data_IF_246651934347
#
_entry.id   IF_246651934347
#
_cell.length_a   1.000
_cell.length_b   1.000
_cell.length_c   1.000
_cell.angle_alpha   90.00
_cell.angle_beta   90.00
_cell.angle_gamma   90.00
#
_symmetry.space_group_name_H-M   'P 1'
#
loop_
_entity.id
_entity.type
_entity.pdbx_description
1 polymer ?
#
# COMPACT_ATOMS: atom_id res chain seq x y z
N UNK A 1 21.49 28.28 -16.64
CA UNK A 1 21.66 27.27 -15.26
C UNK A 1 20.54 27.01 -14.39
N UNK A 2 19.91 28.27 -13.39
CA UNK A 2 19.32 28.31 -12.54
C UNK A 2 17.91 27.05 -13.18
N UNK A 3 17.25 27.40 -14.79
CA UNK A 3 16.34 26.88 -15.26
C UNK A 3 16.29 25.45 -15.13
N UNK A 4 17.18 24.93 -15.73
CA UNK A 4 17.49 23.65 -15.45
C UNK A 4 17.27 22.87 -14.16
N UNK A 5 17.76 23.67 -13.25
CA UNK A 5 17.81 22.90 -11.82
C UNK A 5 16.80 23.02 -11.12
N UNK A 6 15.75 24.29 -11.71
CA UNK A 6 14.16 24.12 -11.07
C UNK A 6 13.54 22.65 -11.51
N UNK A 7 13.91 22.97 -13.08
CA UNK A 7 12.96 21.66 -13.99
C UNK A 7 13.19 21.05 -13.11
N UNK A 8 14.82 20.07 -12.64
CA UNK A 8 14.81 18.33 -12.52
C UNK A 8 14.68 18.84 -11.19
N UNK A 9 14.69 19.67 -10.07
CA UNK A 9 14.44 19.67 -8.34
C UNK A 9 12.25 19.23 -8.51
N UNK A 10 11.68 19.80 -9.96
CA UNK A 10 9.89 19.94 -10.07
C UNK A 10 10.09 18.75 -9.96
N UNK A 11 10.58 17.71 -11.09
CA UNK A 11 10.25 16.23 -11.74
C UNK A 11 10.49 15.44 -10.81
N UNK A 12 11.30 16.01 -9.70
CA UNK A 12 11.90 14.66 -8.96
C UNK A 12 10.96 14.96 -7.45
N UNK A 13 10.22 15.86 -7.43
CA UNK A 13 9.40 16.27 -6.34
C UNK A 13 8.15 15.30 -7.14
N UNK A 14 7.80 15.74 -8.40
CA UNK A 14 6.54 15.06 -8.74
C UNK A 14 6.22 13.47 -9.02
N UNK A 15 7.55 13.01 -9.22
CA UNK A 15 8.09 11.60 -9.00
C UNK A 15 7.51 11.00 -7.40
N UNK A 16 8.42 11.82 -6.60
CA UNK A 16 8.17 11.11 -5.34
C UNK A 16 6.70 11.33 -5.20
N UNK A 17 5.70 12.17 -5.15
CA UNK A 17 4.59 12.72 -5.14
C UNK A 17 3.71 11.31 -5.60
N UNK A 18 3.76 10.83 -6.65
CA UNK A 18 3.43 10.04 -7.55
C UNK A 18 3.53 8.73 -6.67
N UNK A 19 4.50 8.31 -6.25
CA UNK A 19 5.11 7.00 -5.30
C UNK A 19 5.04 6.64 -3.97
N UNK A 20 4.33 8.28 -3.25
CA UNK A 20 3.80 7.97 -2.12
C UNK A 20 2.00 7.80 -1.89
N UNK A 21 1.88 7.93 -3.25
CA UNK A 21 0.26 8.18 -2.45
C UNK A 21 -0.50 9.48 -2.24
N UNK A 22 0.35 10.56 -2.96
CA UNK A 22 -0.49 11.96 -2.97
C UNK A 22 -1.27 11.58 -3.72
N UNK A 23 -1.62 10.93 -4.82
CA UNK A 23 -2.47 10.68 -5.90
C UNK A 23 -3.14 9.61 -5.85
N UNK A 24 -3.15 8.79 -4.70
CA UNK A 24 -3.89 7.65 -5.01
C UNK A 24 -3.65 6.99 -3.46
N UNK A 25 -4.07 5.50 -3.72
CA UNK A 25 -3.78 4.73 -2.25
C UNK A 25 -2.01 4.86 -1.83
N UNK A 26 -1.52 5.03 -0.50
CA UNK A 26 -0.34 4.77 -0.60
C UNK A 26 0.07 3.43 -0.21
N UNK A 27 1.24 2.94 -0.67
CA UNK A 27 1.56 1.73 -0.90
C UNK A 27 2.10 0.64 0.66
N UNK A 28 1.70 1.53 1.43
CA UNK A 28 1.86 1.39 2.84
C UNK A 28 0.55 0.81 3.16
N UNK A 29 -0.79 1.17 2.51
CA UNK A 29 -2.25 0.86 3.03
C UNK A 29 -2.69 -0.85 2.34
N UNK A 30 -1.65 -1.05 1.03
CA UNK A 30 -2.09 -2.35 0.39
C UNK A 30 -1.63 -3.79 1.19
N UNK A 31 -0.49 -3.44 2.23
CA UNK A 31 -0.61 -4.63 3.51
C UNK A 31 -1.55 -4.67 4.55
N UNK A 32 -2.02 -3.30 4.64
CA UNK A 32 -3.04 -2.97 6.01
C UNK A 32 -4.49 -2.97 5.68
N UNK A 33 -4.51 -3.95 4.55
CA UNK A 33 -6.29 -4.32 4.07
C UNK A 33 -6.77 -5.25 5.08
N UNK A 34 -6.88 -4.59 6.41
CA UNK A 34 -7.80 -5.96 7.49
C UNK A 34 -9.13 -6.17 6.76
N UNK A 35 -9.91 -5.96 5.92
CA UNK A 35 -10.52 -6.42 5.69
C UNK A 35 -10.07 -7.89 3.89
N UNK A 36 -9.05 -7.76 3.97
CA UNK A 36 -8.28 -9.22 3.61
C UNK A 36 -8.25 -10.28 4.33
N UNK A 37 -7.42 -9.79 5.38
CA UNK A 37 -7.06 -10.76 6.52
C UNK A 37 -8.34 -11.38 6.97
N UNK A 38 -9.88 -10.66 6.97
CA UNK A 38 -10.86 -11.07 7.56
C UNK A 38 -11.29 -12.20 6.45
N UNK A 39 -10.70 -11.42 4.97
CA UNK A 39 -11.45 -12.93 4.00
C UNK A 39 -10.49 -14.54 4.10
N UNK A 40 -9.31 -14.07 4.77
CA UNK A 40 -8.00 -15.48 4.60
C UNK A 40 -8.45 -16.32 5.99
N UNK A 41 -9.06 -15.53 7.22
CA UNK A 41 -9.79 -16.34 8.43
C UNK A 41 -10.85 -16.67 7.96
N UNK A 42 -10.94 -18.03 6.78
CA UNK A 42 -12.14 -18.90 7.19
C UNK A 42 -12.26 -19.64 8.09
N UNK A 43 -12.72 -18.86 9.33
CA UNK A 43 -12.54 -19.65 11.00
C UNK A 43 -14.10 -21.01 11.06
N UNK A 44 -14.64 -21.11 9.67
CA UNK A 44 -15.77 -22.02 9.39
C UNK A 44 -14.80 -23.45 8.97
N UNK A 45 -13.62 -23.27 8.05
CA UNK A 45 -12.93 -24.07 7.77
C UNK A 45 -12.28 -24.92 8.29
N UNK A 46 -11.32 -24.30 10.20
CA UNK A 46 -11.19 -25.02 10.83
C UNK A 46 -11.89 -26.06 11.59
N UNK A 47 -12.16 -27.31 11.10
CA UNK A 47 -13.03 -28.23 12.04
C UNK A 47 -11.53 -28.71 12.71
N UNK A 48 -11.69 -28.47 14.22
CA UNK A 48 -11.21 -29.09 15.44
C UNK A 48 -11.50 -30.66 15.24
N UNK A 49 -10.81 -31.83 15.05
CA UNK A 49 -11.29 -33.36 15.53
C UNK A 49 -12.00 -33.20 16.92
N UNK A 50 -12.87 -33.59 16.86
CA UNK A 50 -12.70 -33.59 18.51
C UNK A 50 -12.18 -34.25 19.04
N UNK A 51 -10.93 -34.29 19.97
CA UNK A 51 -10.51 -35.03 20.74
C UNK A 51 -11.12 -35.91 21.92
N UNK A 52 -10.83 -37.04 22.11
CA UNK A 52 -12.22 -38.30 22.78
C UNK A 52 -12.08 -37.85 23.83
#
# INVERSE_FOLDING_TARGET
MRILFLVIVLANVWVYALGQGWLGPRPVDEGRQTQRLAQTLQADRITLPGRP
#
